data_IF_383984674082
#
_entry.id   IF_383984674082
#
_cell.length_a   1.000
_cell.length_b   1.000
_cell.length_c   1.000
_cell.angle_alpha   90.00
_cell.angle_beta   90.00
_cell.angle_gamma   90.00
#
_symmetry.space_group_name_H-M   'P 1'
#
loop_
_entity.id
_entity.type
_entity.pdbx_description
1 polymer ?
#
# COMPACT_ATOMS: atom_id res chain seq x y z
N UNK A 1 11.11 -6.75 19.77
CA UNK A 1 10.69 -6.21 18.39
C UNK A 1 11.79 -4.34 19.18
N UNK A 2 12.69 -4.51 18.43
CA UNK A 2 13.63 -3.14 18.49
C UNK A 2 13.31 -2.40 17.72
N UNK A 3 13.07 -0.95 18.24
CA UNK A 3 12.62 -0.09 17.97
C UNK A 3 13.72 0.39 17.28
N UNK A 4 13.63 1.33 15.91
CA UNK A 4 14.25 1.80 15.40
C UNK A 4 13.89 3.45 16.21
N UNK A 5 14.92 4.67 14.72
CA UNK A 5 14.76 5.99 15.42
C UNK A 5 14.56 6.44 13.92
N UNK A 6 13.76 7.49 14.15
CA UNK A 6 13.79 8.61 12.65
C UNK A 6 15.10 9.71 12.67
N UNK A 7 15.75 9.34 11.31
CA UNK A 7 17.48 10.51 11.46
C UNK A 7 16.72 11.57 10.43
N UNK A 8 15.94 10.83 9.71
CA UNK A 8 16.27 12.29 8.75
C UNK A 8 14.50 12.36 8.41
N UNK A 9 14.26 13.32 7.55
CA UNK A 9 12.76 13.72 6.94
C UNK A 9 13.07 14.50 6.07
N UNK A 10 12.51 13.93 5.07
CA UNK A 10 12.53 14.59 3.24
C UNK A 10 11.06 14.88 2.49
N UNK A 11 10.51 15.69 2.76
CA UNK A 11 8.76 15.81 2.63
C UNK A 11 8.82 14.31 2.89
N UNK A 12 8.03 12.83 1.89
CA UNK A 12 7.04 11.83 2.04
C UNK A 12 8.59 10.71 2.40
N UNK A 13 9.72 11.35 2.31
CA UNK A 13 10.99 9.95 2.45
C UNK A 13 11.49 10.36 3.85
N UNK A 14 11.21 9.32 4.88
CA UNK A 14 11.57 9.40 6.04
C UNK A 14 13.00 8.29 6.31
N UNK A 15 14.16 8.83 6.49
CA UNK A 15 14.96 7.62 7.30
C UNK A 15 15.54 7.07 8.25
N UNK A 16 14.90 5.80 8.35
CA UNK A 16 14.97 5.58 10.00
C UNK A 16 16.27 4.64 10.62
N UNK A 17 16.75 5.13 11.12
CA UNK A 17 17.88 4.02 12.02
C UNK A 17 17.48 2.71 12.84
N UNK A 18 18.01 1.75 12.46
CA UNK A 18 17.55 0.62 13.26
C UNK A 18 19.15 -0.20 14.26
N UNK A 19 18.79 -0.76 15.28
CA UNK A 19 20.03 -1.60 15.66
C UNK A 19 20.47 -2.36 15.03
N UNK A 20 21.99 -2.61 14.95
CA UNK A 20 22.59 -4.32 14.01
C UNK A 20 21.93 -5.14 14.40
N UNK A 21 21.29 -6.07 13.43
CA UNK A 21 21.09 -7.12 13.23
C UNK A 21 19.60 -6.89 13.28
N UNK A 22 18.84 -6.00 13.37
CA UNK A 22 17.33 -5.14 13.59
C UNK A 22 16.88 -4.53 12.16
N UNK A 23 17.59 -4.55 10.84
CA UNK A 23 17.34 -4.10 9.84
C UNK A 23 16.22 -4.35 9.12
N UNK A 24 15.05 -3.72 9.35
CA UNK A 24 13.57 -4.98 8.24
C UNK A 24 13.92 -4.90 6.85
N UNK A 25 13.44 -5.68 6.23
CA UNK A 25 13.51 -6.00 4.89
C UNK A 25 12.72 -5.00 4.37
N UNK A 26 13.52 -5.14 2.44
CA UNK A 26 12.49 -4.13 1.71
C UNK A 26 11.18 -4.59 1.74
N UNK A 27 10.11 -3.61 1.57
CA UNK A 27 8.78 -3.27 2.06
C UNK A 27 8.04 -3.67 3.28
N UNK A 28 8.85 -4.01 4.12
CA UNK A 28 8.86 -4.14 5.11
C UNK A 28 7.36 -2.68 6.08
N UNK A 29 6.34 -2.89 6.31
CA UNK A 29 5.80 -1.97 7.26
C UNK A 29 6.20 -1.08 8.39
N UNK A 30 6.50 -0.08 8.73
CA UNK A 30 6.88 0.25 9.99
C UNK A 30 5.71 1.33 10.46
N UNK A 31 5.71 1.23 11.50
CA UNK A 31 4.72 1.83 12.32
C UNK A 31 5.17 3.02 13.21
N UNK A 32 4.65 4.78 13.46
CA UNK A 32 5.23 5.47 13.73
C UNK A 32 4.15 6.55 14.01
N UNK A 33 3.84 7.02 15.63
CA UNK A 33 2.88 8.02 16.34
C UNK A 33 3.31 9.41 15.42
N UNK A 34 2.12 10.06 15.08
CA UNK A 34 2.48 11.49 14.47
C UNK A 34 1.57 12.16 14.65
N UNK A 35 1.32 13.13 15.38
CA UNK A 35 0.23 14.00 15.62
C UNK A 35 -0.11 15.08 14.84
N UNK A 36 0.50 15.34 13.85
CA UNK A 36 0.38 15.84 12.63
C UNK A 36 -1.18 15.07 11.68
N UNK A 37 -1.35 13.66 12.44
CA UNK A 37 -2.86 13.01 11.34
C UNK A 37 -3.71 13.10 12.95
N UNK A 38 -3.42 12.29 13.61
CA UNK A 38 -4.12 12.44 14.72
C UNK A 38 -3.70 12.02 16.04
N UNK A 39 -4.37 11.95 16.96
CA UNK A 39 -3.95 11.63 18.68
C UNK A 39 -3.49 9.96 18.89
N UNK A 40 -3.77 8.65 18.16
CA UNK A 40 -3.62 7.59 18.17
C UNK A 40 -2.04 7.19 18.10
N UNK A 41 -1.85 6.20 18.81
CA UNK A 41 -0.20 5.75 18.52
C UNK A 41 -0.13 4.85 17.05
N UNK A 42 0.46 4.89 16.60
CA UNK A 42 1.00 3.70 15.43
C UNK A 42 -0.04 4.14 14.47
N UNK A 43 0.17 5.48 14.21
CA UNK A 43 -1.39 5.88 12.82
C UNK A 43 -0.23 6.44 11.73
N UNK A 44 0.84 6.35 11.87
CA UNK A 44 1.64 6.38 10.58
C UNK A 44 2.02 5.20 9.80
N UNK A 45 2.37 4.96 9.12
CA UNK A 45 2.63 3.82 8.34
C UNK A 45 3.84 4.20 7.65
N UNK A 46 5.24 3.55 7.37
CA UNK A 46 6.35 4.26 6.94
C UNK A 46 6.66 2.92 5.75
N UNK A 47 6.58 2.38 4.98
CA UNK A 47 7.21 1.48 3.91
C UNK A 47 8.73 1.75 3.54
N UNK A 48 9.33 0.48 3.92
CA UNK A 48 10.81 0.73 3.45
C UNK A 48 11.20 0.53 1.84
N UNK A 49 11.51 1.26 1.42
CA UNK A 49 11.86 1.22 0.15
C UNK A 49 13.49 0.87 -0.06
N UNK A 50 14.33 1.20 0.38
CA UNK A 50 15.91 0.66 0.58
C UNK A 50 16.82 0.99 2.00
N UNK A 51 17.88 -0.04 1.69
CA UNK A 51 18.67 -0.17 2.43
C UNK A 51 20.14 0.36 2.28
N UNK A 52 20.24 1.90 2.72
CA UNK A 52 21.52 2.68 2.66
C UNK A 52 22.47 2.68 3.23
N UNK A 53 22.39 1.48 4.26
CA UNK A 53 24.08 0.74 4.93
C UNK A 53 23.71 1.76 6.68
N UNK A 54 24.88 1.81 7.27
CA UNK A 54 24.71 2.34 8.48
C UNK A 54 23.39 1.49 9.17
N UNK A 55 23.05 0.60 9.12
CA UNK A 55 21.97 0.08 10.02
C UNK A 55 20.66 1.12 9.35
N UNK A 56 20.65 1.94 8.23
CA UNK A 56 19.46 2.90 8.12
C UNK A 56 18.90 2.48 6.79
N UNK A 57 17.51 2.30 6.81
CA UNK A 57 16.57 1.99 5.69
C UNK A 57 16.17 3.50 5.62
N UNK A 58 15.86 4.00 3.96
CA UNK A 58 14.63 4.75 3.43
C UNK A 58 13.51 4.44 3.24
N UNK A 59 12.64 4.81 3.85
CA UNK A 59 11.45 4.79 3.70
C UNK A 59 10.04 5.49 3.00
N UNK A 60 9.46 5.33 2.80
CA UNK A 60 7.65 6.43 2.27
C UNK A 60 6.82 6.11 2.67
N UNK A 61 6.46 7.82 3.39
CA UNK A 61 5.01 7.25 3.95
C UNK A 61 4.10 7.58 3.84
N UNK A 62 3.13 6.81 3.93
CA UNK A 62 1.71 6.61 3.35
C UNK A 62 0.78 7.23 3.55
N UNK A 63 1.20 8.30 4.58
CA UNK A 63 0.44 9.58 5.15
C UNK A 63 1.45 11.01 4.99
N UNK A 64 0.67 12.21 5.43
CA UNK A 64 1.76 13.14 6.05
C UNK A 64 2.78 13.21 6.78
N UNK A 65 4.17 13.64 6.67
CA UNK A 65 4.91 13.79 7.58
C UNK A 65 5.17 14.72 8.22
N UNK A 66 4.10 15.87 8.34
CA UNK A 66 4.01 17.11 9.45
C UNK A 66 4.14 16.69 10.60
N UNK A 67 4.69 17.13 11.23
CA UNK A 67 4.94 16.33 12.76
C UNK A 67 5.63 15.31 13.32
N UNK A 68 6.41 14.82 12.31
CA UNK A 68 7.62 14.05 12.74
C UNK A 68 8.84 14.79 13.42
N UNK A 69 9.48 14.11 13.93
CA UNK A 69 10.88 14.39 14.83
C UNK A 69 11.90 13.84 14.54
N UNK A 70 12.44 14.04 14.58
CA UNK A 70 14.28 13.19 14.52
C UNK A 70 14.06 12.58 15.91
N UNK A 71 14.74 11.56 16.35
CA UNK A 71 14.70 10.50 17.30
C UNK A 71 13.68 9.93 17.49
N UNK A 72 12.03 10.23 17.45
CA UNK A 72 11.41 9.01 16.94
C UNK A 72 11.11 7.45 17.20
N UNK A 73 10.72 7.27 17.93
CA UNK A 73 10.55 5.56 18.29
C UNK A 73 9.87 5.08 16.73
N UNK A 74 10.72 4.09 15.82
CA UNK A 74 9.64 3.74 15.22
C UNK A 74 9.60 2.56 15.03
N UNK A 75 8.20 1.64 15.11
CA UNK A 75 8.30 0.40 15.49
C UNK A 75 8.01 -0.59 13.71
N UNK A 76 9.31 -1.60 13.71
CA UNK A 76 8.86 -2.91 12.71
C UNK A 76 7.89 -3.30 12.99
N UNK A 77 7.02 -4.16 12.27
CA UNK A 77 5.35 -4.78 12.15
C UNK A 77 6.11 -5.68 11.85
N UNK A 78 7.48 -6.44 10.98
CA UNK A 78 7.67 -7.58 10.57
C UNK A 78 7.03 -8.48 9.68
N UNK A 79 6.63 -7.29 8.74
CA UNK A 79 5.55 -7.69 7.55
C UNK A 79 5.24 -6.84 6.83
N UNK A 80 4.77 -7.11 5.67
CA UNK A 80 4.42 -5.94 5.02
C UNK A 80 3.38 -5.43 5.05
N UNK A 81 2.61 -3.96 4.18
CA UNK A 81 1.40 -3.53 4.39
C UNK A 81 0.45 -4.85 3.62
N UNK A 82 -0.41 -5.02 4.91
CA UNK A 82 -1.90 -5.81 4.42
C UNK A 82 -3.29 -5.29 4.40
N UNK A 83 -3.78 -5.40 3.72
CA UNK A 83 -5.07 -5.02 3.57
C UNK A 83 -6.17 -5.94 4.05
N UNK A 84 -7.50 -5.48 4.28
CA UNK A 84 -8.70 -6.48 4.48
C UNK A 84 -9.24 -7.17 2.93
N UNK A 85 -9.57 -8.49 2.90
CA UNK A 85 -10.14 -9.05 1.36
C UNK A 85 -11.45 -9.56 2.08
N UNK A 86 -11.84 -10.09 1.19
CA UNK A 86 -13.45 -10.98 0.65
C UNK A 86 -14.63 -10.07 0.66
N UNK A 87 -15.68 -10.75 0.83
CA UNK A 87 -17.21 -10.16 0.37
C UNK A 87 -17.47 -8.70 1.35
N UNK A 88 -16.73 -8.68 2.81
CA UNK A 88 -16.91 -7.94 3.58
C UNK A 88 -16.04 -6.61 3.57
N UNK A 89 -15.55 -6.23 2.37
CA UNK A 89 -15.13 -4.98 1.42
C UNK A 89 -15.67 -4.52 0.56
N UNK A 90 -16.70 -5.53 -0.03
CA UNK A 90 -17.79 -4.60 -1.01
C UNK A 90 -18.25 -3.75 -0.55
N UNK A 91 -18.43 -2.49 -1.38
CA UNK A 91 -19.51 -1.63 -0.65
C UNK A 91 -18.66 -0.17 0.09
N UNK A 92 -17.80 -0.84 0.98
CA UNK A 92 -16.51 -0.12 1.28
C UNK A 92 -15.46 1.01 1.06
N UNK A 93 -15.42 1.71 1.35
CA UNK A 93 -14.28 2.73 1.13
C UNK A 93 -13.08 3.07 2.33
N UNK A 94 -11.78 2.09 1.53
CA UNK A 94 -10.54 1.99 2.16
C UNK A 94 -9.35 2.75 1.71
N UNK A 95 -8.64 3.62 2.26
CA UNK A 95 -7.23 4.10 2.21
C UNK A 95 -6.00 2.88 1.78
N UNK A 96 -4.91 3.57 1.31
CA UNK A 96 -3.83 2.51 0.82
C UNK A 96 -3.48 1.56 1.75
N UNK A 97 -3.44 1.82 3.20
CA UNK A 97 -3.07 1.12 4.08
C UNK A 97 -4.51 -0.11 4.95
N UNK A 98 -5.44 -0.09 4.21
CA UNK A 98 -6.11 -0.90 4.16
C UNK A 98 -7.37 -0.43 5.24
N UNK A 99 -7.32 0.97 5.72
CA UNK A 99 -8.42 1.68 7.05
C UNK A 99 -9.49 2.02 6.20
N UNK A 100 -10.58 1.85 6.87
CA UNK A 100 -11.90 2.27 6.11
C UNK A 100 -12.05 3.74 6.46
N UNK A 101 -12.21 4.38 5.46
CA UNK A 101 -12.63 6.01 5.32
C UNK A 101 -14.05 6.32 5.09
N UNK A 102 -14.87 5.74 5.43
CA UNK A 102 -16.43 5.46 4.80
C UNK A 102 -17.21 6.45 6.17
N UNK A 103 -16.52 6.15 7.36
CA UNK A 103 -17.49 6.29 8.50
C UNK A 103 -18.43 5.28 8.63
N UNK A 104 -18.60 4.00 8.72
CA UNK A 104 -19.16 2.92 9.00
C UNK A 104 -18.42 1.75 9.61
N UNK A 105 -17.49 2.07 10.58
CA UNK A 105 -17.10 1.62 11.48
C UNK A 105 -16.21 0.60 10.32
N UNK A 106 -15.63 -0.08 11.68
CA UNK A 106 -14.59 -1.29 11.05
C UNK A 106 -15.02 -2.02 10.38
N UNK A 107 -13.89 -2.72 9.01
CA UNK A 107 -14.44 -3.69 7.95
C UNK A 107 -14.39 -5.16 8.71
N UNK A 108 -15.20 -6.11 8.92
CA UNK A 108 -15.01 -7.55 10.03
C UNK A 108 -14.50 -8.36 8.69
N UNK A 109 -13.38 -8.07 7.64
CA UNK A 109 -13.11 -9.20 7.11
C UNK A 109 -12.30 -10.27 7.77
N UNK A 110 -12.55 -11.56 7.88
CA UNK A 110 -11.84 -12.78 8.01
C UNK A 110 -10.50 -12.61 7.19
N UNK A 111 -10.24 -13.05 6.29
CA UNK A 111 -8.45 -12.77 5.99
C UNK A 111 -8.27 -10.91 5.60
N UNK A 112 -6.75 -11.14 5.53
CA UNK A 112 -6.12 -9.70 5.39
C UNK A 112 -4.98 -10.60 3.91
N UNK A 113 -4.18 -9.91 3.02
CA UNK A 113 -3.66 -10.05 1.89
C UNK A 113 -2.26 -9.08 2.18
N UNK A 114 -0.84 -9.62 1.73
CA UNK A 114 -0.20 -8.46 1.48
C UNK A 114 -0.33 -7.78 -0.29
N UNK A 115 0.13 -6.59 0.14
CA UNK A 115 0.26 -5.81 -0.39
C UNK A 115 1.23 -5.90 -1.94
N UNK A 116 2.33 -6.46 -1.59
CA UNK A 116 3.64 -6.89 -2.26
C UNK A 116 3.43 -8.48 -2.48
N UNK A 117 3.11 -8.85 -3.81
CA UNK A 117 3.06 -10.66 -4.22
C UNK A 117 3.65 -11.10 -5.54
N UNK A 118 4.92 -11.72 -5.93
CA UNK A 118 4.63 -12.42 -6.90
C UNK A 118 3.71 -12.14 -8.20
N UNK A 119 3.98 -11.81 -9.14
CA UNK A 119 3.19 -11.90 -10.51
C UNK A 119 2.85 -13.71 -10.33
N UNK A 120 1.39 -14.10 -11.40
CA UNK A 120 1.10 -15.43 -11.10
C UNK A 120 2.45 -16.16 -12.43
N UNK A 121 2.69 -17.10 -12.28
CA UNK A 121 4.11 -17.40 -12.80
C UNK A 121 3.48 -17.85 -14.33
N UNK A 122 4.39 -18.45 -15.04
CA UNK A 122 4.65 -18.52 -16.85
C UNK A 122 2.62 -19.74 -16.62
N UNK A 123 3.03 -21.06 -15.67
CA UNK A 123 2.58 -22.29 -16.47
C UNK A 123 1.22 -21.93 -15.43
N UNK A 124 0.77 -20.69 -14.58
CA UNK A 124 -0.85 -20.79 -14.46
C UNK A 124 -1.84 -19.17 -15.34
N UNK A 125 -0.73 -18.92 -16.38
CA UNK A 125 -1.23 -18.17 -17.42
C UNK A 125 -1.96 -18.33 -18.22
N UNK A 126 -3.64 -18.58 -18.13
CA UNK A 126 -4.70 -18.68 -19.46
C UNK A 126 -4.00 -17.82 -20.63
N UNK A 127 -4.10 -18.88 -22.06
CA UNK A 127 -3.73 -18.60 -23.17
C UNK A 127 -5.18 -18.31 -24.14
N UNK A 128 -6.11 -18.70 -23.28
CA UNK A 128 -7.58 -18.61 -23.63
C UNK A 128 -8.08 -17.15 -24.21
N UNK A 129 -8.42 -16.85 -25.33
CA UNK A 129 -8.38 -15.13 -25.45
C UNK A 129 -10.71 -15.34 -25.90
N UNK A 130 -11.41 -14.67 -24.12
CA UNK A 130 -12.63 -14.55 -24.49
C UNK A 130 -12.92 -13.16 -24.46
N UNK A 131 -13.71 -12.51 -25.13
CA UNK A 131 -14.73 -11.21 -24.97
C UNK A 131 -15.62 -11.54 -23.98
N UNK A 132 -15.13 -10.30 -23.38
CA UNK A 132 -15.90 -9.52 -22.76
C UNK A 132 -16.92 -8.65 -23.34
N UNK A 133 -18.44 -8.68 -22.81
CA UNK A 133 -19.29 -7.71 -23.68
C UNK A 133 -19.68 -7.01 -22.62
N UNK A 134 -19.46 -5.48 -22.98
CA UNK A 134 -19.76 -4.74 -22.15
C UNK A 134 -21.30 -4.11 -22.62
N UNK A 135 -21.82 -4.28 -23.20
CA UNK A 135 -23.29 -3.70 -23.64
C UNK A 135 -23.44 -2.22 -24.60
N UNK A 136 -21.80 -1.75 -24.58
CA UNK A 136 -21.41 -0.44 -24.76
C UNK A 136 -21.14 -0.69 -26.63
N UNK A 137 -22.18 0.13 -27.13
CA UNK A 137 -21.48 -0.01 -29.32
C UNK A 137 -20.13 0.06 -29.26
N UNK A 138 -19.14 1.52 -29.24
CA UNK A 138 -18.72 1.32 -29.69
C UNK A 138 -17.13 0.54 -28.83
N UNK A 139 -17.87 0.24 -27.76
CA UNK A 139 -16.13 -0.74 -27.77
C UNK A 139 -16.46 -2.14 -27.88
N UNK A 140 -17.86 -2.44 -27.87
CA UNK A 140 -17.73 -3.90 -28.39
C UNK A 140 -17.59 -4.37 -29.64
N UNK A 141 -18.30 -3.25 -30.71
CA UNK A 141 -17.71 -3.05 -31.95
C UNK A 141 -16.64 -3.49 -32.51
N UNK A 142 -15.61 -1.71 -32.48
CA UNK A 142 -14.28 -1.29 -32.68
C UNK A 142 -13.22 -1.81 -31.99
N UNK A 143 -13.47 -1.54 -30.28
CA UNK A 143 -12.18 -2.46 -29.40
C UNK A 143 -12.72 -3.36 -28.55
N UNK A 144 -13.33 -4.46 -28.80
CA UNK A 144 -13.68 -5.25 -27.52
C UNK A 144 -12.63 -5.50 -26.36
N UNK A 145 -13.60 -5.89 -25.27
CA UNK A 145 -12.37 -5.90 -24.43
C UNK A 145 -12.06 -7.56 -24.34
N UNK A 146 -10.98 -7.89 -23.61
CA UNK A 146 -10.59 -9.14 -23.69
C UNK A 146 -10.77 -9.27 -22.00
N UNK A 147 -12.03 -10.91 -21.46
CA UNK A 147 -11.81 -11.27 -20.42
C UNK A 147 -10.56 -11.42 -19.58
N UNK A 148 -10.74 -11.15 -18.48
CA UNK A 148 -9.29 -11.16 -17.57
C UNK A 148 -7.80 -10.17 -18.16
N UNK A 149 -8.00 -9.50 -19.65
CA UNK A 149 -6.87 -8.96 -20.15
C UNK A 149 -6.90 -7.54 -19.12
N UNK A 150 -5.82 -7.22 -20.07
CA UNK A 150 -5.72 -5.64 -19.39
C UNK A 150 -6.37 -4.96 -20.57
N UNK A 151 -6.99 -3.31 -19.87
CA UNK A 151 -7.40 -2.94 -20.59
C UNK A 151 -7.45 -1.04 -20.53
N UNK A 152 -6.92 -0.31 -21.13
CA UNK A 152 -6.44 0.88 -21.01
C UNK A 152 -7.10 2.00 -21.56
N UNK A 153 -7.77 3.24 -21.04
CA UNK A 153 -8.64 4.09 -21.22
C UNK A 153 -8.00 5.08 -20.98
N UNK A 154 -7.70 5.74 -22.36
CA UNK A 154 -7.06 7.09 -23.04
C UNK A 154 -7.48 8.01 -22.80
N UNK A 155 -7.73 9.24 -21.81
CA UNK A 155 -8.68 10.83 -22.12
C UNK A 155 -7.77 11.22 -21.64
N UNK A 156 -8.41 12.66 -21.79
CA UNK A 156 -8.00 14.24 -20.90
C UNK A 156 -9.27 14.31 -19.94
N UNK A 157 -8.77 15.79 -19.76
CA UNK A 157 -9.43 16.36 -18.75
C UNK A 157 -11.36 16.83 -19.47
N UNK A 158 -12.05 16.64 -18.85
CA UNK A 158 -13.45 16.67 -19.19
C UNK A 158 -13.65 15.81 -20.07
N UNK A 159 -13.55 14.95 -20.61
CA UNK A 159 -14.03 13.84 -21.59
C UNK A 159 -15.34 12.72 -21.62
N UNK A 160 -15.72 12.79 -20.10
CA UNK A 160 -16.05 11.33 -19.66
C UNK A 160 -15.81 11.11 -18.11
#
# INVERSE_FOLDING_TARGET
>A
MQAGRIVQVMGPVVDVAFPPGALPEIYTALRVSNAGIDERDDNLVLEVAQHLGENTVRTIAMDTTDGLMRGQPVKNTGDVIRVPVGEATLGRIMNVIGEPVDEKGPIRASASYPIHRAAPEFVDQSTSVESFETGIKVVDLIAPYPKGGKVGLFGGAGVG
#
